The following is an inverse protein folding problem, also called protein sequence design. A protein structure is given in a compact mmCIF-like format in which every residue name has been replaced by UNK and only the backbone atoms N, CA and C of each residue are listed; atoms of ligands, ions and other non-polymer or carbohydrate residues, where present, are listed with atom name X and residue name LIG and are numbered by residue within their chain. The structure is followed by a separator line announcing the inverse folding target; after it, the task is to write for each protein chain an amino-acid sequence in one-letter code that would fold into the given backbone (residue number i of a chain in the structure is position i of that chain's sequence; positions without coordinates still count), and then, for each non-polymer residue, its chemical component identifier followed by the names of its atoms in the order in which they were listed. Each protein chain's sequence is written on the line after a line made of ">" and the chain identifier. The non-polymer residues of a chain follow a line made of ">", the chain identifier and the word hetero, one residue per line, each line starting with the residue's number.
data_IF_029259968189
#
_entry.id   IF_029259968189
#
_cell.length_a   1.000
_cell.length_b   1.000
_cell.length_c   1.000
_cell.angle_alpha   90.00
_cell.angle_beta   90.00
_cell.angle_gamma   90.00
#
_symmetry.space_group_name_H-M   'P 1'
#
loop_
_entity.id
_entity.type
_entity.pdbx_description
1 polymer ?
#
# COMPACT_ATOMS: atom_id res chain seq x y z
N UNK A 1 -3.40 19.45 19.38
CA UNK A 1 -3.43 18.08 18.36
C UNK A 1 -4.48 19.27 17.45
N UNK A 2 -3.99 19.38 16.22
CA UNK A 2 -5.32 19.28 15.53
C UNK A 2 -6.39 18.58 15.16
N UNK A 3 -7.31 19.09 15.93
CA UNK A 3 -8.53 17.51 15.87
C UNK A 3 -9.03 17.07 14.92
N UNK A 4 -9.29 18.30 14.02
CA UNK A 4 -9.42 18.03 11.86
C UNK A 4 -8.59 16.95 11.30
N UNK A 5 -7.38 16.73 11.45
CA UNK A 5 -6.22 15.86 11.01
C UNK A 5 -6.86 14.57 11.30
N UNK A 6 -7.02 14.20 12.92
CA UNK A 6 -7.51 13.12 13.45
C UNK A 6 -9.21 12.41 13.16
N UNK A 7 -9.84 13.08 13.29
CA UNK A 7 -10.89 12.99 12.69
C UNK A 7 -10.85 12.65 10.81
N UNK A 8 -10.17 13.53 10.03
CA UNK A 8 -9.77 13.06 8.72
C UNK A 8 -9.14 11.54 8.36
N UNK A 9 -8.54 11.34 9.27
CA UNK A 9 -7.83 10.04 9.78
C UNK A 9 -8.66 8.60 9.69
N UNK A 10 -9.80 8.98 10.82
CA UNK A 10 -10.57 8.78 11.23
C UNK A 10 -11.56 8.10 10.31
N UNK A 11 -11.56 9.06 9.43
CA UNK A 11 -12.96 8.76 8.40
C UNK A 11 -12.17 7.93 7.39
N UNK A 12 -10.98 8.49 6.76
CA UNK A 12 -10.47 7.63 5.81
C UNK A 12 -10.40 6.16 6.01
N UNK A 13 -9.75 5.91 7.50
CA UNK A 13 -9.41 4.21 8.06
C UNK A 13 -11.24 4.06 8.11
N UNK A 14 -12.06 4.63 8.38
CA UNK A 14 -13.06 3.62 7.97
C UNK A 14 -13.93 3.33 6.77
N UNK A 15 -13.96 4.36 6.26
CA UNK A 15 -13.85 4.17 4.50
C UNK A 15 -13.03 3.25 3.98
N UNK A 16 -12.14 3.15 4.11
CA UNK A 16 -10.73 1.69 3.39
C UNK A 16 -11.29 0.70 4.11
N UNK A 17 -11.78 0.68 5.74
CA UNK A 17 -11.83 -0.60 6.10
C UNK A 17 -13.74 -1.21 5.06
N UNK A 18 -14.27 -0.18 5.59
CA UNK A 18 -15.79 -0.54 4.84
C UNK A 18 -15.57 -0.97 3.15
N UNK A 19 -14.75 -0.23 2.75
CA UNK A 19 -14.60 -1.29 1.49
C UNK A 19 -13.86 -2.20 0.90
N UNK A 20 -12.61 -2.30 1.95
CA UNK A 20 -12.14 -4.02 1.95
C UNK A 20 -13.11 -4.93 2.33
N UNK A 21 -14.36 -4.37 3.30
CA UNK A 21 -15.15 -5.42 3.91
C UNK A 21 -15.87 -5.94 2.78
N UNK A 22 -16.55 -4.83 2.29
CA UNK A 22 -17.32 -5.04 0.98
C UNK A 22 -16.65 -5.67 0.02
N UNK A 23 -15.52 -5.44 -0.74
CA UNK A 23 -14.93 -6.40 -1.38
C UNK A 23 -14.27 -7.56 -1.23
N UNK A 24 -13.94 -7.55 0.25
CA UNK A 24 -13.63 -9.18 0.56
C UNK A 24 -15.04 -10.16 0.70
N UNK A 25 -15.91 -10.01 1.07
CA UNK A 25 -16.93 -10.12 0.41
C UNK A 25 -17.96 -10.34 -0.63
N UNK A 26 -17.85 -9.59 -1.70
CA UNK A 26 -17.81 -9.83 -3.00
C UNK A 26 -17.52 -10.88 -3.55
N UNK A 27 -16.16 -10.55 -3.35
CA UNK A 27 -14.75 -11.69 -3.66
C UNK A 27 -14.40 -12.51 -3.35
N UNK A 28 -15.12 -13.21 -1.94
CA UNK A 28 -14.78 -14.02 -0.90
C UNK A 28 -12.96 -14.01 -0.78
N UNK A 29 -12.70 -13.05 -0.81
CA UNK A 29 -11.06 -12.74 -0.85
C UNK A 29 -11.11 -12.52 1.16
N UNK A 30 -9.67 -12.81 1.52
CA UNK A 30 -9.26 -12.39 3.14
C UNK A 30 -10.23 -11.16 3.45
N UNK A 31 -10.70 -11.45 4.70
CA UNK A 31 -11.55 -10.08 5.58
C UNK A 31 -9.88 -9.22 6.44
N UNK A 32 -8.63 -9.76 6.05
CA UNK A 32 -7.51 -9.50 6.89
C UNK A 32 -7.18 -7.72 6.56
N UNK A 33 -7.35 -7.37 5.67
CA UNK A 33 -7.44 -6.24 5.07
C UNK A 33 -8.45 -4.61 5.80
N UNK A 34 -9.89 -5.62 6.11
CA UNK A 34 -10.43 -4.87 6.62
C UNK A 34 -10.32 -4.63 8.08
N UNK A 35 -10.23 -6.03 8.65
CA UNK A 35 -9.76 -5.92 10.43
C UNK A 35 -8.73 -5.16 10.25
N UNK A 36 -7.36 -4.88 9.83
CA UNK A 36 -6.19 -4.01 9.97
C UNK A 36 -6.60 -2.51 9.81
N UNK A 37 -7.65 -2.38 8.81
CA UNK A 37 -8.53 -0.89 8.71
C UNK A 37 -9.36 -0.11 9.70
N UNK A 38 -9.79 -1.11 10.32
CA UNK A 38 -10.61 -1.34 11.57
C UNK A 38 -10.25 -1.12 12.76
N UNK A 39 -8.61 -1.89 12.91
CA UNK A 39 -8.47 -1.70 14.44
C UNK A 39 -7.17 -0.56 14.30
N UNK A 40 -6.75 0.15 13.23
CA UNK A 40 -6.13 1.59 12.97
C UNK A 40 -6.85 2.10 13.13
N UNK A 41 -8.42 2.95 12.71
CA UNK A 41 -9.72 3.19 13.24
C UNK A 41 -9.89 3.44 14.19
N UNK A 42 -10.30 2.18 15.18
CA UNK A 42 -10.44 2.37 16.80
C UNK A 42 -9.23 2.56 17.66
N UNK A 43 -8.07 2.30 17.24
CA UNK A 43 -6.58 2.96 17.42
C UNK A 43 -6.58 4.15 17.34
N UNK A 44 -7.08 5.05 16.35
CA UNK A 44 -7.07 6.45 15.94
C UNK A 44 -7.97 6.83 16.43
N UNK A 45 -9.40 6.52 17.05
CA UNK A 45 -10.34 7.24 17.57
C UNK A 45 -9.86 7.42 19.37
N UNK A 46 -9.19 6.06 19.60
CA UNK A 46 -9.14 5.99 21.45
C UNK A 46 -8.20 7.00 21.19
N UNK A 47 -7.11 7.18 21.07
CA UNK A 47 -5.98 8.76 20.48
C UNK A 47 -7.06 9.96 20.69
N UNK A 48 -8.28 10.39 19.86
CA UNK A 48 -9.03 11.72 19.91
C UNK A 48 -9.90 11.59 21.07
N UNK A 49 -10.36 10.15 22.02
CA UNK A 49 -11.02 10.47 23.00
C UNK A 49 -9.87 10.45 24.46
N UNK A 50 -9.11 11.13 24.04
CA UNK A 50 -8.34 11.17 24.84
C UNK A 50 -7.64 9.89 25.85
N UNK A 51 -7.51 8.81 25.63
CA UNK A 51 -7.38 7.39 25.74
C UNK A 51 -6.28 6.87 25.06
N UNK A 52 -4.68 7.93 24.94
CA UNK A 52 -3.54 7.52 24.25
C UNK A 52 -3.02 6.07 24.83
N UNK A 53 -3.23 5.55 26.09
CA UNK A 53 -2.37 4.45 26.52
C UNK A 53 -3.71 3.65 25.66
N UNK A 54 -4.66 3.29 25.91
CA UNK A 54 -5.72 2.04 25.09
C UNK A 54 -5.27 2.00 23.67
N UNK A 55 -5.21 3.20 23.07
CA UNK A 55 -5.09 3.38 21.39
C UNK A 55 -3.26 2.76 21.08
N UNK A 56 -2.47 3.37 22.38
CA UNK A 56 -1.26 2.96 22.10
C UNK A 56 -1.31 0.98 21.72
N UNK A 57 -1.91 0.52 23.05
CA UNK A 57 -2.40 -0.98 23.16
C UNK A 57 -2.60 -1.28 21.58
N UNK A 58 -3.94 -0.89 21.14
CA UNK A 58 -4.67 -1.39 20.12
C UNK A 58 -3.52 -1.28 18.90
N UNK A 59 -2.41 -0.05 19.32
CA UNK A 59 -1.66 0.03 17.85
C UNK A 59 -0.30 -1.22 18.20
N UNK A 60 -0.44 -1.98 19.38
CA UNK A 60 0.63 -2.92 19.46
C UNK A 60 -0.16 -4.30 19.12
N UNK A 61 -0.97 -4.21 19.53
CA UNK A 61 -1.77 -5.58 18.94
C UNK A 61 -1.65 -5.72 17.39
N UNK A 62 -2.13 -4.53 16.56
CA UNK A 62 -1.95 -4.33 15.17
C UNK A 62 -0.40 -4.47 14.73
N UNK A 63 0.60 -4.11 15.28
CA UNK A 63 1.94 -4.30 15.19
C UNK A 63 2.23 -6.19 15.18
N UNK A 64 1.88 -6.65 15.91
CA UNK A 64 1.70 -7.92 16.22
C UNK A 64 1.05 -8.85 15.14
N UNK A 65 -0.08 -8.54 15.07
CA UNK A 65 -1.03 -9.16 13.75
C UNK A 65 -0.42 -8.92 12.62
N UNK A 66 0.13 -8.09 12.69
CA UNK A 66 0.82 -7.48 11.34
C UNK A 66 2.38 -8.45 11.08
N UNK A 67 3.01 -8.79 12.00
CA UNK A 67 4.11 -9.52 12.02
C UNK A 67 3.60 -10.78 11.73
N UNK A 68 2.48 -11.77 12.23
CA UNK A 68 2.47 -12.93 12.49
C UNK A 68 1.81 -13.92 11.10
N UNK A 69 0.67 -12.22 10.60
CA UNK A 69 0.18 -12.87 9.78
C UNK A 69 0.74 -11.75 7.94
N UNK A 70 1.94 -11.36 8.64
CA UNK A 70 3.02 -11.27 7.11
C UNK A 70 2.95 -11.98 5.95
N UNK A 71 3.33 -13.39 6.24
CA UNK A 71 2.92 -14.23 4.85
C UNK A 71 1.73 -14.04 4.24
N UNK A 72 1.03 -13.96 5.21
CA UNK A 72 -0.83 -13.99 4.36
C UNK A 72 -0.55 -13.01 4.06
N UNK A 73 -0.74 -11.84 4.21
CA UNK A 73 -0.18 -10.20 3.49
C UNK A 73 0.15 -10.38 2.63
N UNK A 74 1.67 -11.05 2.60
CA UNK A 74 2.07 -10.85 1.62
C UNK A 74 1.94 -11.59 0.15
N UNK A 75 1.35 -13.07 0.55
CA UNK A 75 0.22 -13.96 -0.27
C UNK A 75 -0.62 -13.17 -1.12
N UNK A 76 -1.57 -12.67 -0.32
CA UNK A 76 -2.76 -12.01 -0.69
C UNK A 76 -2.57 -10.73 -1.38
N UNK A 77 -1.23 -9.78 -1.41
CA UNK A 77 -0.84 -9.10 -2.14
C UNK A 77 -0.26 -9.55 -3.44
N UNK A 78 0.76 -10.68 -3.24
CA UNK A 78 1.05 -11.24 -5.00
C UNK A 78 -0.07 -11.94 -5.53
N UNK A 79 -0.83 -12.20 -4.83
CA UNK A 79 -1.92 -12.98 -5.72
C UNK A 79 -3.24 -12.09 -6.45
N UNK A 80 -3.64 -10.54 -5.40
CA UNK A 80 -3.76 -9.54 -6.38
C UNK A 80 -3.17 -8.93 -7.48
N UNK A 81 -2.20 -8.63 -7.01
CA UNK A 81 -0.97 -7.98 -8.41
C UNK A 81 -0.75 -9.12 -9.49
N UNK A 82 -0.44 -10.19 -9.49
CA UNK A 82 -0.84 -11.37 -10.48
C UNK A 82 -1.85 -11.53 -11.30
N UNK A 83 -2.94 -11.30 -10.17
CA UNK A 83 -4.14 -11.25 -11.11
C UNK A 83 -4.62 -10.01 -12.12
N UNK A 84 -4.00 -8.99 -11.57
CA UNK A 84 -4.30 -7.65 -12.05
C UNK A 84 -3.64 -7.82 -13.85
N UNK A 85 -2.41 -8.19 -13.54
CA UNK A 85 -0.96 -8.16 -14.81
C UNK A 85 -1.62 -9.74 -15.35
N UNK A 86 -2.85 -10.31 -15.21
CA UNK A 86 -2.84 -11.66 -15.89
C UNK A 86 -3.81 -10.95 -17.33
N UNK A 87 -3.30 -11.64 -18.50
CA UNK A 87 -3.50 -11.45 -19.99
C UNK A 87 -2.75 -10.14 -20.33
N UNK A 88 -1.90 -9.91 -19.64
CA UNK A 88 -0.70 -8.92 -20.12
C UNK A 88 0.38 -9.96 -21.34
N UNK A 89 0.00 -9.23 -22.52
CA UNK A 89 0.95 -10.20 -23.40
C UNK A 89 2.17 -9.45 -24.06
N UNK A 90 3.57 -9.89 -24.95
CA UNK A 90 4.37 -9.37 -25.07
C UNK A 90 4.68 -8.17 -26.37
N UNK A 91 3.38 -8.30 -27.11
CA UNK A 91 2.95 -7.46 -28.16
C UNK A 91 1.98 -5.88 -27.74
N UNK A 92 1.42 -6.23 -26.20
CA UNK A 92 0.96 -4.89 -25.39
C UNK A 92 2.07 -3.66 -25.79
N UNK A 93 1.34 -2.38 -26.17
CA UNK A 93 1.89 -1.58 -26.11
C UNK A 93 1.02 -0.49 -25.34
N UNK A 94 1.84 0.09 -24.11
CA UNK A 94 1.50 0.88 -23.29
C UNK A 94 1.72 2.27 -22.89
N UNK A 95 0.73 3.00 -23.10
CA UNK A 95 0.98 4.80 -23.23
C UNK A 95 2.00 5.14 -21.95
N UNK A 96 2.99 5.99 -22.21
CA UNK A 96 3.61 6.31 -20.60
C UNK A 96 2.48 6.99 -19.43
N UNK A 97 1.46 7.48 -19.78
CA UNK A 97 0.42 8.03 -19.68
C UNK A 97 -0.16 7.06 -18.42
N UNK A 98 0.17 5.88 -18.75
CA UNK A 98 -0.46 4.23 -17.70
C UNK A 98 1.11 4.03 -16.84
N UNK A 99 1.69 5.20 -16.83
CA UNK A 99 2.95 4.48 -15.86
C UNK A 99 2.58 4.17 -14.46
N UNK A 100 1.27 4.53 -13.61
CA UNK A 100 1.06 4.28 -12.34
C UNK A 100 0.36 2.55 -12.30
N UNK A 101 0.08 2.31 -13.57
CA UNK A 101 -0.48 0.75 -13.61
C UNK A 101 0.57 -0.34 -13.51
N UNK A 102 0.16 -0.98 -13.03
CA UNK A 102 0.63 -2.21 -13.61
C UNK A 102 0.65 -3.39 -14.31
N UNK A 103 0.02 -2.90 -15.05
CA UNK A 103 0.08 -3.86 -16.43
C UNK A 103 1.12 -3.23 -17.42
N UNK A 104 1.08 -1.80 -17.27
CA UNK A 104 2.60 -1.36 -17.90
C UNK A 104 4.17 -1.57 -17.74
N UNK A 105 3.82 -1.80 -16.19
CA UNK A 105 5.56 -2.58 -16.00
C UNK A 105 5.20 -4.26 -16.26
N UNK A 106 4.29 -4.26 -16.16
CA UNK A 106 4.14 -5.86 -16.43
C UNK A 106 4.71 -6.49 -17.69
N UNK A 107 3.96 -5.90 -18.77
CA UNK A 107 4.45 -5.48 -20.21
C UNK A 107 5.93 -5.01 -20.44
N UNK A 108 6.55 -4.31 -19.23
CA UNK A 108 7.86 -3.53 -19.29
C UNK A 108 8.80 -5.02 -18.89
N UNK A 109 8.10 -5.36 -18.03
CA UNK A 109 8.79 -6.76 -17.61
C UNK A 109 9.43 -8.00 -18.43
N UNK A 110 8.10 -8.27 -18.77
CA UNK A 110 8.80 -9.12 -20.72
C UNK A 110 9.23 -8.68 -21.38
N UNK A 111 9.75 -7.54 -21.46
CA UNK A 111 10.46 -6.42 -22.68
C UNK A 111 12.19 -6.45 -21.94
N UNK A 112 12.07 -6.14 -21.00
CA UNK A 112 13.73 -5.23 -20.59
C UNK A 112 13.95 -6.36 -18.75
N UNK A 113 13.28 -7.11 -18.94
CA UNK A 113 13.75 -7.68 -17.51
C UNK A 113 12.61 -7.68 -16.53
N UNK A 114 12.31 -8.35 -15.27
CA UNK A 114 11.55 -8.38 -13.76
C UNK A 114 12.27 -7.17 -13.23
N UNK A 115 13.48 -7.25 -13.27
CA UNK A 115 14.66 -6.37 -12.34
C UNK A 115 14.41 -5.13 -12.61
N UNK A 116 14.38 -4.30 -13.84
CA UNK A 116 13.87 -3.34 -14.44
C UNK A 116 12.59 -2.24 -14.09
N UNK A 117 11.75 -3.84 -14.63
CA UNK A 117 10.26 -3.34 -13.78
C UNK A 117 9.48 -2.64 -12.73
N UNK A 118 10.56 -3.66 -11.65
CA UNK A 118 10.25 -3.53 -10.23
C UNK A 118 10.65 -2.38 -9.63
N UNK A 119 12.11 -1.64 -9.78
CA UNK A 119 12.58 -0.40 -9.70
C UNK A 119 11.55 0.85 -10.21
N UNK A 120 11.26 0.73 -11.57
CA UNK A 120 10.42 1.58 -12.23
C UNK A 120 8.66 1.57 -11.15
N UNK A 121 8.42 0.58 -11.36
CA UNK A 121 7.06 0.77 -10.47
C UNK A 121 6.89 0.97 -9.44
N UNK A 122 8.03 0.50 -8.40
CA UNK A 122 8.16 1.04 -7.15
C UNK A 122 8.53 2.35 -6.75
N UNK A 123 9.57 2.93 -7.80
CA UNK A 123 9.72 4.37 -7.63
C UNK A 123 8.18 4.99 -8.21
N UNK A 124 7.48 4.49 -9.22
CA UNK A 124 6.15 5.66 -9.48
C UNK A 124 5.51 5.31 -8.48
N UNK A 125 5.55 4.48 -7.24
CA UNK A 125 4.13 3.95 -6.46
C UNK A 125 5.26 5.07 -5.18
N UNK A 126 6.35 5.10 -4.85
CA UNK A 126 7.03 5.84 -3.84
C UNK A 126 6.22 7.61 -4.43
N UNK A 127 7.10 8.01 -5.84
CA UNK A 127 7.06 9.43 -6.05
C UNK A 127 5.04 9.36 -6.07
N UNK A 128 4.37 8.56 -6.02
CA UNK A 128 3.23 9.44 -5.37
C UNK A 128 2.75 8.92 -3.90
N UNK A 129 3.76 8.51 -3.07
CA UNK A 129 3.38 8.50 -1.85
C UNK A 129 4.19 10.16 -1.49
N UNK A 130 5.51 10.19 -2.03
CA UNK A 130 5.98 11.85 -1.30
C UNK A 130 4.58 12.76 -2.14
N UNK A 131 4.14 12.85 -3.76
CA UNK A 131 3.45 13.97 -3.89
C UNK A 131 2.46 13.81 -2.67
N UNK A 132 1.58 12.95 -2.32
CA UNK A 132 0.20 12.79 -1.05
C UNK A 132 1.45 13.76 0.02
N UNK A 133 2.24 12.77 0.60
CA UNK A 133 3.15 13.80 1.74
C UNK A 133 3.03 15.00 1.61
N UNK A 134 3.97 15.53 0.53
CA UNK A 134 3.63 17.24 -0.56
C UNK A 134 2.24 17.81 0.02
N UNK A 135 1.32 17.44 -0.28
CA UNK A 135 0.22 17.92 -0.59
C UNK A 135 -0.39 18.16 1.40
N UNK A 136 -0.42 17.24 1.81
CA UNK A 136 -0.76 17.40 3.21
C UNK A 136 0.43 18.43 4.44
N UNK A 137 1.63 18.67 3.75
CA UNK A 137 2.93 19.57 4.06
C UNK A 137 2.17 20.62 4.01
N UNK A 138 1.88 20.81 2.36
CA UNK A 138 1.32 22.49 2.08
C UNK A 138 -0.25 22.68 2.64
N UNK A 139 -1.02 21.73 2.78
CA UNK A 139 -2.05 22.20 3.80
C UNK A 139 -1.92 21.93 5.25
N UNK A 140 -0.73 21.49 6.10
CA UNK A 140 -0.63 21.25 7.46
C UNK A 140 1.05 21.33 7.64
N UNK A 141 1.55 23.04 7.30
CA UNK A 141 2.95 23.10 7.52
C UNK A 141 3.40 23.17 9.27
N UNK A 142 2.80 23.22 10.19
CA UNK A 142 3.34 23.15 11.10
C UNK A 142 3.71 22.04 12.21
N UNK A 143 3.12 20.84 11.30
CA UNK A 143 3.27 19.42 12.26
C UNK A 143 4.46 18.77 11.47
N UNK A 144 5.22 19.00 10.28
CA UNK A 144 6.09 18.02 10.20
C UNK A 144 7.62 17.80 9.06
N UNK A 145 8.25 17.74 9.67
CA UNK A 145 9.31 18.46 8.76
C UNK A 145 10.03 16.95 7.49
N UNK A 146 10.11 17.76 6.82
CA UNK A 146 10.42 16.07 5.31
C UNK A 146 11.31 15.00 6.30
N UNK A 147 12.38 15.18 6.44
CA UNK A 147 13.69 14.29 7.07
C UNK A 147 12.71 13.20 8.14
N UNK A 148 11.94 13.34 8.25
CA UNK A 148 11.34 13.22 9.65
C UNK A 148 10.47 11.58 9.06
N UNK A 149 10.23 11.86 7.43
CA UNK A 149 9.12 11.31 6.85
C UNK A 149 10.35 9.95 5.60
N UNK A 150 11.69 10.75 5.26
CA UNK A 150 12.24 9.86 4.30
C UNK A 150 12.79 8.36 4.90
N UNK A 151 13.00 8.34 6.10
CA UNK A 151 13.34 6.94 6.40
C UNK A 151 11.81 5.90 6.13
N UNK A 152 10.92 6.48 6.31
CA UNK A 152 9.55 5.71 6.24
C UNK A 152 9.26 5.36 4.48
N UNK A 153 9.54 6.70 3.94
CA UNK A 153 9.82 6.74 2.24
C UNK A 153 10.47 5.59 1.28
N UNK A 154 11.75 5.81 1.77
CA UNK A 154 12.73 4.57 1.57
C UNK A 154 12.51 3.45 2.01
N UNK A 155 11.66 2.77 3.00
CA UNK A 155 12.02 1.80 3.45
C UNK A 155 10.43 1.69 2.72
N UNK A 156 9.45 2.13 2.38
CA UNK A 156 8.01 2.01 1.70
C UNK A 156 8.61 1.54 0.39
N UNK A 157 10.02 2.26 -0.14
CA UNK A 157 10.35 2.08 -1.45
C UNK A 157 11.38 0.41 -1.51
N UNK A 158 11.91 0.32 -0.62
CA UNK A 158 12.81 -1.09 -0.29
C UNK A 158 12.08 -2.01 -0.74
N UNK A 159 10.78 -2.19 0.11
CA UNK A 159 9.77 -3.12 0.34
C UNK A 159 9.35 -3.62 -0.56
N UNK A 160 8.89 -2.31 -1.92
CA UNK A 160 8.00 -2.30 -3.12
C UNK A 160 8.46 -2.59 -3.99
N UNK A 161 10.22 -2.51 -4.12
CA UNK A 161 11.04 -3.19 -4.86
C UNK A 161 11.22 -4.44 -4.57
N UNK A 162 11.44 -5.24 -3.56
CA UNK A 162 11.67 -6.80 -2.97
C UNK A 162 10.14 -7.58 -3.60
N UNK A 163 8.71 -6.71 -3.11
CA UNK A 163 7.78 -7.26 -3.58
C UNK A 163 7.29 -7.42 -5.20
N UNK A 164 7.64 -6.28 -5.85
CA UNK A 164 7.18 -6.42 -6.97
C UNK A 164 8.36 -6.79 -7.95
N UNK A 165 9.93 -7.16 -7.49
CA UNK A 165 10.45 -7.93 -8.18
C UNK A 165 10.34 -9.58 -7.79
N UNK A 166 9.81 -9.98 -6.72
CA UNK A 166 9.23 -11.10 -6.85
C UNK A 166 8.29 -11.57 -7.87
N UNK A 167 6.92 -10.40 -8.11
CA UNK A 167 6.12 -10.63 -8.75
C UNK A 167 6.36 -10.58 -10.13
N UNK A 168 7.04 -9.64 -11.04
CA UNK A 168 7.27 -9.74 -12.39
C UNK A 168 8.32 -10.98 -12.42
N UNK A 169 8.86 -11.51 -11.38
CA UNK A 169 10.13 -12.71 -12.25
C UNK A 169 8.57 -13.79 -12.25
N UNK A 170 7.90 -14.02 -11.06
CA UNK A 170 7.18 -14.88 -11.08
C UNK A 170 6.15 -14.54 -12.34
N UNK A 171 5.77 -13.93 -12.79
CA UNK A 171 5.11 -13.41 -13.94
C UNK A 171 5.74 -13.91 -15.63
N UNK A 172 6.65 -13.48 -15.35
CA UNK A 172 7.69 -13.37 -16.44
C UNK A 172 8.29 -15.12 -17.20
N UNK A 173 8.48 -15.88 -15.32
CA UNK A 173 8.76 -16.78 -15.34
C UNK A 173 7.42 -18.03 -16.00
N UNK A 174 5.99 -17.83 -15.71
CA UNK A 174 5.12 -18.12 -15.87
C UNK A 174 4.54 -17.98 -17.90
N UNK A 175 5.58 -16.72 -18.52
CA UNK A 175 4.79 -16.80 -19.89
C UNK A 175 6.46 -17.33 -21.01
N UNK A 176 7.33 -17.65 -20.35
CA UNK A 176 8.16 -18.40 -21.01
C UNK A 176 7.97 -19.46 -20.93
#
# INVERSE_FOLDING_TARGET
>A
MNTAFIIFGILFFAALSLYNLIHSFKHKKSYLPSIFGFLICLSTALVLYEQPLMGGFVFLIILLLAILSSRTILAIRKSSLLKAIDGVEITSTFSTMHILDIRFWAAYALKNGAKKAAIGYSLSQTGLLLLVLAIVMLVSPSYMKFHVWMPFVFVSFVMGLRDSNEVFREFCGSKI
#
